data_IF_093052840993
#
_entry.id   IF_093052840993
#
_cell.length_a   1.000
_cell.length_b   1.000
_cell.length_c   1.000
_cell.angle_alpha   90.00
_cell.angle_beta   90.00
_cell.angle_gamma   90.00
#
_symmetry.space_group_name_H-M   'P 1'
#
loop_
_entity.id
_entity.type
_entity.pdbx_description
1 polymer ?
#
# COMPACT_ATOMS: atom_id res chain seq x y z
N UNK A 1 22.30 -13.91 -13.66
CA UNK A 1 22.47 -14.37 -13.83
C UNK A 1 21.82 -14.39 -13.46
N UNK A 2 22.05 -14.32 -13.78
CA UNK A 2 21.46 -14.40 -13.75
C UNK A 2 21.39 -14.09 -12.58
N UNK A 3 21.35 -13.56 -12.36
CA UNK A 3 21.02 -13.56 -11.18
C UNK A 3 19.40 -13.14 -11.36
N UNK A 4 18.96 -13.59 -10.32
CA UNK A 4 17.89 -13.95 -9.85
C UNK A 4 17.38 -12.60 -9.38
N UNK A 5 16.35 -11.80 -9.73
CA UNK A 5 15.98 -10.70 -9.29
C UNK A 5 14.55 -10.91 -8.52
N UNK A 6 14.49 -10.29 -7.48
CA UNK A 6 13.76 -10.32 -6.22
C UNK A 6 12.07 -9.88 -6.87
N UNK A 7 11.13 -10.58 -6.58
CA UNK A 7 9.71 -10.48 -7.18
C UNK A 7 9.96 -8.66 -6.43
N UNK A 8 8.92 -8.04 -7.47
CA UNK A 8 9.16 -6.39 -7.56
C UNK A 8 7.49 -6.69 -6.39
N UNK A 9 7.13 -5.77 -5.85
CA UNK A 9 6.41 -5.28 -4.71
C UNK A 9 5.44 -4.91 -5.84
N UNK A 10 4.00 -5.99 -5.49
CA UNK A 10 2.91 -5.74 -6.27
C UNK A 10 1.81 -4.23 -5.91
N UNK A 11 1.89 -2.99 -7.04
CA UNK A 11 0.65 -1.83 -6.04
C UNK A 11 -0.53 -1.81 -6.41
N UNK A 12 -1.58 -1.67 -5.69
CA UNK A 12 -2.28 -1.07 -7.04
C UNK A 12 -3.05 0.51 -6.45
N UNK A 13 -3.24 1.60 -7.21
CA UNK A 13 -3.20 2.54 -7.17
C UNK A 13 -4.66 2.92 -7.04
N UNK A 14 -5.69 3.23 -5.88
CA UNK A 14 -6.94 3.95 -6.07
C UNK A 14 -7.26 5.53 -5.97
N UNK A 15 -7.10 5.82 -6.61
CA UNK A 15 -7.36 7.30 -6.88
C UNK A 15 -8.71 8.35 -8.07
N UNK A 16 -9.52 8.44 -7.82
CA UNK A 16 -9.99 9.22 -8.98
C UNK A 16 -9.58 10.26 -9.70
N UNK A 17 -8.09 11.56 -9.24
CA UNK A 17 -7.92 11.78 -10.11
C UNK A 17 -6.49 10.78 -11.05
N UNK A 18 -6.87 10.84 -12.52
CA UNK A 18 -5.72 10.42 -13.30
C UNK A 18 -4.21 10.78 -13.36
N UNK A 19 -4.13 12.36 -13.72
CA UNK A 19 -3.09 12.74 -13.15
C UNK A 19 -2.51 12.12 -11.73
N UNK A 20 -2.54 12.21 -10.81
CA UNK A 20 -2.49 11.49 -9.68
C UNK A 20 -2.12 10.12 -10.25
N UNK A 21 -2.73 9.53 -10.53
CA UNK A 21 -2.47 7.95 -10.82
C UNK A 21 -1.27 7.84 -11.44
N UNK A 22 -1.21 9.00 -12.36
CA UNK A 22 0.06 9.13 -13.77
C UNK A 22 1.55 9.28 -12.64
N UNK A 23 1.24 10.05 -11.92
CA UNK A 23 2.27 10.58 -11.67
C UNK A 23 2.82 9.50 -10.19
N UNK A 24 1.94 8.74 -9.64
CA UNK A 24 2.06 7.80 -8.20
C UNK A 24 2.51 6.86 -9.59
N UNK A 25 2.15 6.12 -10.63
CA UNK A 25 2.52 5.64 -11.35
C UNK A 25 4.29 5.43 -11.53
N UNK A 26 4.88 7.00 -12.29
CA UNK A 26 6.10 7.08 -12.89
C UNK A 26 6.63 7.25 -11.69
N UNK A 27 6.43 7.48 -10.46
CA UNK A 27 7.50 7.73 -9.06
C UNK A 27 8.09 6.15 -8.72
N UNK A 28 6.58 5.27 -8.59
CA UNK A 28 6.53 4.07 -7.82
C UNK A 28 7.72 3.11 -9.03
N UNK A 29 7.45 3.45 -10.63
CA UNK A 29 7.78 2.29 -10.91
C UNK A 29 9.63 2.71 -11.37
N UNK A 30 9.57 3.73 -11.22
CA UNK A 30 11.17 3.92 -11.42
C UNK A 30 12.00 3.94 -10.01
N UNK A 31 11.05 3.56 -8.85
CA UNK A 31 11.90 2.70 -7.99
C UNK A 31 12.91 1.58 -8.28
N UNK A 32 12.37 0.92 -9.70
CA UNK A 32 12.97 -0.56 -10.02
C UNK A 32 12.17 -2.00 -9.38
N UNK A 33 11.95 -1.70 -7.99
CA UNK A 33 11.30 -3.03 -7.09
C UNK A 33 9.72 -2.84 -7.31
N UNK A 34 9.26 -1.98 -7.73
CA UNK A 34 7.58 -1.41 -7.64
C UNK A 34 7.38 -1.93 -9.13
N UNK A 35 6.50 -2.86 -8.96
CA UNK A 35 5.50 -2.48 -10.37
C UNK A 35 3.71 -2.23 -9.33
N UNK A 36 3.18 -1.35 -10.49
CA UNK A 36 1.99 -1.06 -10.41
C UNK A 36 1.06 -2.30 -11.05
N UNK A 37 0.42 -2.90 -10.76
CA UNK A 37 -0.47 -4.07 -11.32
C UNK A 37 -1.84 -3.79 -11.76
N UNK A 38 -2.05 -2.36 -11.22
CA UNK A 38 -3.87 -2.20 -11.23
C UNK A 38 -4.17 -0.39 -10.75
N UNK A 39 -5.01 -0.19 -11.37
CA UNK A 39 -5.44 1.13 -11.06
C UNK A 39 -6.94 1.13 -11.27
N UNK A 40 -7.66 1.55 -9.83
CA UNK A 40 -8.87 2.02 -9.78
C UNK A 40 -9.25 3.41 -9.82
N UNK A 41 -10.37 4.24 -9.79
CA UNK A 41 -10.89 5.23 -10.19
C UNK A 41 -12.00 5.71 -9.27
N UNK A 42 -12.28 4.35 -8.85
CA UNK A 42 -13.09 4.80 -7.75
C UNK A 42 -13.19 3.59 -6.46
N UNK A 43 -13.68 3.41 -5.22
CA UNK A 43 -13.04 2.70 -3.66
C UNK A 43 -14.07 1.37 -4.59
N UNK A 44 -14.93 1.25 -4.97
CA UNK A 44 -15.52 -0.36 -5.19
C UNK A 44 -14.54 -1.13 -6.31
N UNK A 45 -14.78 -0.36 -7.46
CA UNK A 45 -13.26 -1.05 -8.25
C UNK A 45 -12.19 -1.27 -7.77
N UNK A 46 -11.93 -0.38 -6.31
CA UNK A 46 -10.62 -1.01 -6.05
C UNK A 46 -10.97 -1.99 -5.07
N UNK A 47 -11.83 -2.02 -4.36
CA UNK A 47 -12.17 -3.37 -3.63
C UNK A 47 -11.88 -4.57 -5.02
N UNK A 48 -12.76 -4.50 -5.83
CA UNK A 48 -12.94 -5.62 -6.61
C UNK A 48 -11.58 -6.09 -7.23
N UNK A 49 -10.68 -5.05 -7.71
CA UNK A 49 -9.25 -5.22 -8.07
C UNK A 49 -8.45 -5.87 -6.76
N UNK A 50 -8.57 -5.20 -5.79
CA UNK A 50 -7.85 -6.29 -4.55
C UNK A 50 -8.00 -7.28 -4.18
N UNK A 51 -8.73 -7.79 -4.56
CA UNK A 51 -9.70 -9.10 -4.67
C UNK A 51 -9.37 -10.38 -5.63
N UNK A 52 -9.21 -9.48 -7.44
CA UNK A 52 -8.45 -9.92 -8.40
C UNK A 52 -7.21 -10.17 -8.63
N UNK A 53 -6.26 -9.66 -7.78
CA UNK A 53 -4.76 -9.14 -8.25
C UNK A 53 -3.97 -9.23 -6.67
N UNK A 54 -4.86 -9.39 -5.49
CA UNK A 54 -3.79 -9.68 -4.33
C UNK A 54 -2.79 -8.99 -4.55
N UNK A 55 -2.83 -7.47 -4.11
CA UNK A 55 -1.57 -6.95 -4.32
C UNK A 55 -0.47 -6.77 -2.80
N UNK A 56 0.62 -6.37 -3.13
CA UNK A 56 1.31 -6.22 -1.54
C UNK A 56 0.99 -5.20 -1.08
N UNK A 57 0.40 -3.92 -1.90
CA UNK A 57 0.64 -2.75 -1.54
C UNK A 57 -0.85 -2.00 -2.34
N UNK A 58 -1.70 -1.06 -1.47
CA UNK A 58 -2.67 -0.65 -2.16
C UNK A 58 -2.13 0.94 -1.56
N UNK A 59 -2.54 1.42 -2.54
CA UNK A 59 -2.06 2.97 -2.06
C UNK A 59 -3.26 3.51 -2.41
N UNK A 60 -4.54 4.23 -1.39
CA UNK A 60 -5.66 4.79 -1.35
C UNK A 60 -5.80 5.55 -1.05
N UNK A 61 -6.75 6.24 -1.77
CA UNK A 61 -6.65 8.06 -1.74
C UNK A 61 -8.39 7.46 -0.90
N UNK A 62 -8.43 8.76 0.34
CA UNK A 62 -9.52 8.39 0.83
C UNK A 62 -10.59 9.28 0.84
N UNK A 63 -10.65 10.64 -0.27
CA UNK A 63 -11.34 10.96 -0.85
C UNK A 63 -11.73 11.01 -1.99
N UNK A 64 -12.96 10.45 -2.06
CA UNK A 64 -13.56 10.04 -3.61
C UNK A 64 -14.50 10.00 -3.81
N UNK A 65 -15.18 10.38 -5.11
CA UNK A 65 -16.96 10.17 -5.05
C UNK A 65 -17.40 9.04 -4.80
N UNK A 66 -18.75 8.75 -4.44
CA UNK A 66 -19.15 7.44 -4.62
C UNK A 66 -18.48 7.30 -3.37
N UNK A 67 -18.17 5.85 -3.47
CA UNK A 67 -17.75 4.92 -2.21
C UNK A 67 -16.02 5.79 -1.73
N UNK A 68 -15.90 6.12 -0.43
CA UNK A 68 -14.65 6.82 -0.39
C UNK A 68 -13.93 5.97 0.38
N UNK A 69 -12.36 6.56 0.26
CA UNK A 69 -11.48 5.12 0.75
C UNK A 69 -11.78 4.82 2.22
N UNK A 70 -12.27 6.04 3.15
CA UNK A 70 -12.76 5.01 4.40
C UNK A 70 -13.82 3.98 4.15
N UNK A 71 -14.75 3.94 3.61
CA UNK A 71 -15.20 2.92 3.29
C UNK A 71 -15.18 2.04 2.54
N UNK A 72 -13.87 2.07 1.75
CA UNK A 72 -13.26 0.83 1.35
C UNK A 72 -12.48 0.18 1.54
N UNK A 73 -11.63 1.20 2.96
CA UNK A 73 -10.60 0.71 3.67
C UNK A 73 -10.63 -1.30 4.18
N UNK A 74 -12.08 -1.26 4.55
CA UNK A 74 -11.93 -2.72 5.11
C UNK A 74 -12.07 -3.28 4.73
N UNK A 75 -13.36 -3.45 3.46
CA UNK A 75 -13.45 -4.39 2.46
C UNK A 75 -12.05 -4.82 1.24
N UNK A 76 -11.20 -3.55 1.21
CA UNK A 76 -9.91 -3.78 0.37
C UNK A 76 -8.98 -4.53 1.16
N UNK A 77 -9.08 -4.49 2.79
CA UNK A 77 -8.64 -5.32 3.59
C UNK A 77 -8.80 -7.16 3.96
N UNK A 78 -10.67 -7.06 3.43
CA UNK A 78 -10.98 -8.45 3.28
C UNK A 78 -10.52 -8.72 2.30
N UNK A 79 -10.48 -8.43 1.32
CA UNK A 79 -10.26 -8.43 -0.23
C UNK A 79 -8.54 -9.47 -0.62
N UNK A 80 -7.82 -8.63 0.08
CA UNK A 80 -6.91 -8.52 0.04
C UNK A 80 -5.94 -8.28 1.55
N UNK A 81 -5.94 -9.32 2.54
CA UNK A 81 -5.75 -9.48 3.70
C UNK A 81 -4.15 -9.28 4.33
N UNK A 82 -3.52 -9.49 2.89
CA UNK A 82 -1.64 -9.49 3.03
C UNK A 82 -1.46 -8.22 3.18
N UNK A 83 -2.24 -7.32 2.17
CA UNK A 83 -1.69 -5.93 1.55
C UNK A 83 -1.71 -4.59 2.69
N UNK A 84 -0.42 -4.03 2.91
CA UNK A 84 -0.29 -3.15 3.14
C UNK A 84 -1.11 -1.91 2.35
N UNK A 85 -2.05 -0.79 2.98
CA UNK A 85 -2.50 0.18 2.97
C UNK A 85 -2.20 1.08 3.09
N UNK A 86 -1.92 1.92 1.90
CA UNK A 86 -1.37 3.35 2.70
C UNK A 86 -2.59 4.34 2.26
N UNK A 87 -2.88 4.85 2.86
CA UNK A 87 -4.06 5.96 3.27
C UNK A 87 -3.65 7.33 2.64
N UNK A 88 -3.48 7.70 1.40
CA UNK A 88 -3.21 9.22 0.84
C UNK A 88 -3.96 9.79 0.63
N UNK A 89 -4.30 11.01 1.10
CA UNK A 89 -4.83 12.68 1.01
C UNK A 89 -4.44 13.61 1.50
N UNK A 90 -5.08 14.61 0.41
CA UNK A 90 -4.67 15.86 0.75
C UNK A 90 -5.58 16.70 2.12
N UNK A 91 -6.10 15.79 2.72
CA UNK A 91 -7.07 16.07 3.87
C UNK A 91 -6.13 16.49 5.21
N UNK A 92 -5.96 17.40 5.87
CA UNK A 92 -5.35 17.94 7.02
C UNK A 92 -5.77 16.13 8.62
N UNK A 93 -5.09 16.39 9.04
CA UNK A 93 -5.15 15.11 10.05
C UNK A 93 -6.62 15.76 10.76
N UNK A 94 -7.09 14.42 11.19
CA UNK A 94 -8.61 14.63 11.13
C UNK A 94 -9.62 13.58 11.59
N UNK A 95 -10.67 13.49 11.97
CA UNK A 95 -11.51 12.20 11.81
C UNK A 95 -11.63 11.45 10.78
N UNK A 96 -11.25 11.54 9.66
CA UNK A 96 -11.35 10.65 8.24
C UNK A 96 -9.84 9.69 8.16
N UNK A 97 -8.64 10.92 8.87
CA UNK A 97 -7.93 9.99 8.60
C UNK A 97 -7.48 9.29 9.51
N UNK A 98 -7.55 9.63 11.59
CA UNK A 98 -7.85 8.74 12.27
C UNK A 98 -8.43 7.58 12.05
N UNK A 99 -10.05 7.60 11.43
CA UNK A 99 -10.51 6.27 11.43
C UNK A 99 -10.02 5.31 10.56
N UNK A 100 -8.98 5.88 8.89
CA UNK A 100 -8.36 5.27 8.37
C UNK A 100 -6.94 4.64 9.10
N UNK A 101 -6.25 5.08 10.09
CA UNK A 101 -5.24 4.66 10.75
C UNK A 101 -5.52 4.08 11.60
N UNK A 102 -6.96 3.57 12.37
CA UNK A 102 -7.36 2.93 12.93
C UNK A 102 -7.56 1.63 12.29
N UNK A 103 -8.37 1.65 11.30
CA UNK A 103 -8.78 0.38 9.97
C UNK A 103 -7.05 -0.68 9.76
N UNK A 104 -6.47 0.00 10.09
CA UNK A 104 -5.17 -0.33 9.98
C UNK A 104 -3.98 0.14 8.93
N UNK A 105 -4.27 1.53 8.28
CA UNK A 105 -3.75 1.58 7.02
C UNK A 105 -2.66 3.14 7.33
N UNK A 106 -1.96 3.29 6.39
CA UNK A 106 -0.45 3.99 7.14
C UNK A 106 -0.97 5.16 6.45
N UNK A 107 -0.73 6.30 7.30
CA UNK A 107 -1.53 7.55 6.58
C UNK A 107 -0.18 8.23 5.74
N UNK A 108 -0.30 9.44 4.98
CA UNK A 108 0.72 9.75 4.40
C UNK A 108 -0.69 10.89 3.34
N UNK A 109 0.39 12.21 3.88
CA UNK A 109 -0.50 13.78 3.25
C UNK A 109 0.14 13.77 1.89
N UNK A 110 -0.82 13.98 1.14
CA UNK A 110 -0.91 13.71 -0.63
C UNK A 110 0.65 14.55 -1.25
N UNK A 111 0.95 15.67 -0.29
CA UNK A 111 2.27 16.40 -1.06
C UNK A 111 3.00 15.53 -0.76
N UNK A 112 3.46 14.74 -0.06
CA UNK A 112 4.50 13.81 0.32
C UNK A 112 4.60 12.07 -0.38
N UNK A 113 4.22 12.45 -1.61
CA UNK A 113 4.30 11.60 -2.44
C UNK A 113 5.41 10.40 -2.36
N UNK A 114 7.06 11.38 -2.51
CA UNK A 114 8.26 10.48 -1.82
C UNK A 114 8.00 9.53 -1.03
N UNK A 115 7.55 10.19 -0.27
CA UNK A 115 7.22 8.76 1.52
C UNK A 115 6.58 7.49 0.89
N UNK A 116 5.37 7.63 -0.22
CA UNK A 116 4.91 7.02 -0.14
C UNK A 116 5.70 6.12 -1.38
N UNK A 117 6.90 6.17 -2.02
CA UNK A 117 7.72 5.83 -2.89
C UNK A 117 8.22 4.62 -2.15
N UNK A 118 8.96 5.55 -0.88
CA UNK A 118 10.03 4.83 -0.13
C UNK A 118 9.80 3.91 0.70
N UNK A 119 8.43 4.04 1.04
CA UNK A 119 7.08 3.28 1.99
C UNK A 119 6.74 1.87 1.56
N UNK A 120 6.63 2.37 0.44
CA UNK A 120 6.33 0.67 -0.72
C UNK A 120 7.63 -0.07 -1.23
N UNK A 121 7.86 0.56 -1.44
CA UNK A 121 9.46 -0.03 -1.84
C UNK A 121 10.31 -0.53 -0.77
N UNK A 122 10.50 -0.05 0.52
CA UNK A 122 10.78 -0.29 1.66
C UNK A 122 10.32 -2.17 1.51
N UNK A 123 8.80 -2.40 0.87
CA UNK A 123 8.45 -4.18 1.00
C UNK A 123 9.15 -4.68 0.71
N UNK A 124 10.07 -4.42 -0.40
CA UNK A 124 10.57 -5.31 -1.47
C UNK A 124 11.89 -5.70 -0.80
N UNK A 125 11.95 -6.89 -0.96
CA UNK A 125 13.58 -7.47 -0.37
C UNK A 125 14.40 -7.99 -1.19
N UNK A 126 15.68 -7.37 -0.91
CA UNK A 126 17.11 -7.38 -1.90
C UNK A 126 17.47 -8.65 -1.83
N UNK A 127 17.69 -9.36 -2.92
CA UNK A 127 18.58 -10.51 -3.00
C UNK A 127 17.63 -11.67 -2.02
N UNK A 128 18.83 -12.76 -1.74
CA UNK A 128 18.15 -13.81 -1.14
C UNK A 128 17.90 -13.31 0.33
N UNK A 129 16.72 -13.06 1.10
CA UNK A 129 16.41 -12.90 1.99
C UNK A 129 17.30 -13.73 3.05
N UNK A 130 17.41 -12.99 4.25
CA UNK A 130 17.83 -13.46 5.42
C UNK A 130 17.20 -14.48 6.01
N UNK A 131 17.73 -15.13 7.06
CA UNK A 131 16.74 -15.76 7.94
C UNK A 131 16.03 -14.94 8.54
N UNK A 132 14.89 -15.33 8.93
CA UNK A 132 14.16 -14.21 9.97
C UNK A 132 15.05 -13.93 11.06
N UNK A 133 15.52 -13.24 11.89
CA UNK A 133 15.32 -13.15 13.15
C UNK A 133 14.57 -14.23 13.63
N UNK A 134 15.31 -14.95 15.03
CA UNK A 134 14.34 -15.59 15.64
C UNK A 134 13.30 -14.97 16.66
N UNK A 135 12.59 -14.81 16.23
CA UNK A 135 11.78 -13.80 17.36
C UNK A 135 11.79 -13.81 18.12
N UNK A 136 12.34 -13.38 19.11
CA UNK A 136 12.93 -13.51 19.56
C UNK A 136 12.14 -13.93 20.78
N UNK A 137 12.50 -13.96 20.82
CA UNK A 137 11.99 -14.19 21.11
C UNK A 137 11.78 -14.06 22.03
N UNK A 138 10.96 -13.76 21.91
CA UNK A 138 10.57 -13.47 22.41
C UNK A 138 10.32 -13.67 23.30
N UNK A 139 11.15 -14.12 23.58
CA UNK A 139 10.98 -14.74 24.36
C UNK A 139 11.03 -14.22 25.23
N UNK A 140 11.08 -14.50 24.86
CA UNK A 140 11.11 -14.04 25.64
C UNK A 140 11.26 -14.34 26.29
N UNK A 141 11.06 -14.22 26.66
CA UNK A 141 10.91 -14.39 27.77
C UNK A 141 11.32 -14.79 27.82
N UNK A 142 10.99 -15.02 27.74
CA UNK A 142 11.18 -15.61 28.23
C UNK A 142 11.10 -16.36 28.49
N UNK A 143 11.65 -15.88 28.61
CA UNK A 143 11.99 -16.03 28.86
C UNK A 143 12.24 -15.84 29.40
N UNK A 144 12.00 -16.11 29.62
CA UNK A 144 12.08 -16.14 30.31
C UNK A 144 11.77 -16.23 30.76
#
# INVERSE_FOLDING_TARGET
MGGRTSPKVRVLLVDDLPDIRLVMRLLLEADGRVEVVGEAAEGSEGVRLAGELHPDAVVLDLRMPGMDGVSALPLIRDAAPGAVVVALSALPVGPMTDRAIDLGATYIRKPDLRRVVNLVGSLARSGPEPPKPKRPKRMGPAAA
#
